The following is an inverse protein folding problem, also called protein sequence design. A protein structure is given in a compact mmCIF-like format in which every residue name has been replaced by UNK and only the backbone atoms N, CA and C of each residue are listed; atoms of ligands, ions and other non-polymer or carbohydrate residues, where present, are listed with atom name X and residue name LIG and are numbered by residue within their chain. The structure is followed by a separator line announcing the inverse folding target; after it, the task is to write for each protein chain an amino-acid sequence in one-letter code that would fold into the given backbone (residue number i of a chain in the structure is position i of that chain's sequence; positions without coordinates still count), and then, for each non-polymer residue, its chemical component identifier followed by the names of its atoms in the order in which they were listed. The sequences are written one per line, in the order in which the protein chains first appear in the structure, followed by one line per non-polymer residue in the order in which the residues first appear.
data_IF_157825816789
#
_entry.id   IF_157825816789
#
_cell.length_a   1.000
_cell.length_b   1.000
_cell.length_c   1.000
_cell.angle_alpha   90.00
_cell.angle_beta   90.00
_cell.angle_gamma   90.00
#
_symmetry.space_group_name_H-M   'P 1'
#
loop_
_entity.id
_entity.type
_entity.pdbx_description
1 polymer ?
#
# COMPACT_ATOMS: atom_id res chain seq x y z
N UNK A 1 7.96 57.20 5.72
CA UNK A 1 7.13 57.44 5.98
C UNK A 1 6.46 55.76 5.75
N UNK A 2 5.69 55.39 6.14
CA UNK A 2 5.21 53.89 5.62
C UNK A 2 4.12 54.22 4.62
N UNK A 3 4.70 53.74 3.38
CA UNK A 3 2.98 53.85 2.30
C UNK A 3 2.45 52.74 2.31
N UNK A 4 1.41 52.75 1.92
CA UNK A 4 0.35 51.65 1.94
C UNK A 4 0.67 50.31 1.78
N UNK A 5 1.28 50.69 0.59
CA UNK A 5 2.70 49.19 0.51
C UNK A 5 3.54 48.42 1.35
N UNK A 6 4.02 49.33 2.04
CA UNK A 6 4.68 48.57 2.76
C UNK A 6 4.17 48.06 4.33
N UNK A 7 2.79 48.65 4.35
CA UNK A 7 1.98 48.34 5.53
C UNK A 7 1.21 46.69 5.13
N UNK A 8 0.63 46.96 3.68
CA UNK A 8 0.36 45.38 2.99
C UNK A 8 1.41 44.60 2.99
N UNK A 9 2.36 44.75 2.76
CA UNK A 9 3.59 43.46 3.03
C UNK A 9 3.45 42.75 4.06
N UNK A 10 3.99 44.12 5.28
CA UNK A 10 3.83 43.67 6.80
C UNK A 10 2.53 42.95 7.45
N UNK A 11 1.63 43.09 6.99
CA UNK A 11 0.18 42.22 7.02
C UNK A 11 0.63 40.41 6.11
N UNK A 12 0.89 40.70 5.25
CA UNK A 12 0.86 39.15 4.43
C UNK A 12 2.02 38.88 4.51
N UNK A 13 3.37 39.17 5.30
CA UNK A 13 4.15 38.57 5.92
C UNK A 13 3.64 37.83 6.98
N UNK A 14 3.27 39.42 7.88
CA UNK A 14 3.07 38.12 9.46
C UNK A 14 1.66 37.37 9.21
N UNK A 15 1.07 37.49 8.49
CA UNK A 15 -0.23 36.20 8.11
C UNK A 15 0.42 35.11 7.39
N UNK A 16 1.60 35.02 6.94
CA UNK A 16 2.03 33.83 6.01
C UNK A 16 3.22 33.14 7.23
N UNK A 17 3.50 33.91 7.83
CA UNK A 17 4.28 33.53 9.42
C UNK A 17 3.39 32.81 10.22
N UNK A 18 2.14 33.70 10.47
CA UNK A 18 1.60 32.58 11.90
C UNK A 18 1.03 31.52 11.30
N UNK A 19 0.91 31.36 9.98
CA UNK A 19 -0.19 30.52 9.12
C UNK A 19 0.94 29.08 8.95
N UNK A 20 2.54 29.51 8.74
CA UNK A 20 3.47 28.58 8.97
C UNK A 20 3.52 27.90 9.99
N UNK A 21 3.59 28.60 11.17
CA UNK A 21 3.81 28.38 12.04
C UNK A 21 2.78 27.73 13.09
N UNK A 22 1.57 27.80 12.68
CA UNK A 22 0.19 26.84 12.85
C UNK A 22 -0.09 25.73 12.06
N UNK A 23 0.64 25.85 10.83
CA UNK A 23 1.01 24.78 10.17
C UNK A 23 2.05 23.34 10.63
N UNK A 24 3.36 24.08 10.81
CA UNK A 24 4.05 23.80 11.93
C UNK A 24 4.13 22.94 13.01
N UNK A 25 2.92 23.64 13.95
CA UNK A 25 2.82 22.92 15.25
C UNK A 25 1.27 22.05 14.97
N UNK A 26 0.59 21.66 14.10
CA UNK A 26 0.24 20.64 12.95
C UNK A 26 0.60 19.73 12.89
N UNK A 27 1.65 19.56 11.95
CA UNK A 27 2.36 18.96 11.89
C UNK A 27 3.04 18.03 12.90
N UNK A 28 3.58 18.89 13.89
CA UNK A 28 4.50 18.24 14.84
C UNK A 28 3.49 17.52 16.14
N UNK A 29 2.28 17.92 16.03
CA UNK A 29 1.20 17.27 17.01
C UNK A 29 0.88 15.38 16.61
N UNK A 30 1.28 15.71 15.19
CA UNK A 30 1.05 14.33 14.19
C UNK A 30 1.82 13.20 13.86
N UNK A 31 3.51 14.05 13.95
CA UNK A 31 4.40 13.50 13.72
C UNK A 31 5.13 12.41 14.37
N UNK A 32 4.69 12.17 15.72
CA UNK A 32 5.17 10.74 16.69
C UNK A 32 3.88 9.69 16.82
N UNK A 33 2.70 10.13 16.11
CA UNK A 33 2.01 8.98 15.97
C UNK A 33 2.10 7.70 15.60
N UNK A 34 1.92 6.82 15.92
CA UNK A 34 2.10 5.46 15.54
C UNK A 34 0.37 4.79 15.29
N UNK A 35 0.51 4.61 13.62
CA UNK A 35 -0.46 4.60 12.89
C UNK A 35 -0.70 2.79 12.37
N UNK A 36 0.21 1.91 13.41
CA UNK A 36 0.11 0.31 13.07
C UNK A 36 -1.73 -0.27 13.77
N UNK A 37 -1.84 -1.67 12.80
CA UNK A 37 -3.16 -1.71 13.13
C UNK A 37 -3.21 -3.54 12.90
N UNK A 38 -3.92 -4.08 13.84
CA UNK A 38 -4.26 -5.66 13.39
C UNK A 38 -4.99 -5.71 12.04
N UNK A 39 -4.54 -6.60 11.36
CA UNK A 39 -4.55 -7.03 9.95
C UNK A 39 -4.65 -8.29 10.03
N UNK A 40 -6.00 -9.04 9.59
CA UNK A 40 -5.98 -10.44 8.99
C UNK A 40 -6.12 -10.71 7.44
N UNK A 41 -5.47 -11.23 7.00
CA UNK A 41 -5.60 -11.43 5.51
C UNK A 41 -5.30 -13.32 5.42
N UNK A 42 -6.16 -13.46 4.89
CA UNK A 42 -6.60 -15.18 4.13
C UNK A 42 -6.35 -15.04 2.87
N UNK A 43 -6.01 -16.17 1.87
CA UNK A 43 -6.17 -16.62 0.97
C UNK A 43 -7.14 -17.44 0.79
N UNK A 44 -7.95 -17.46 -0.91
CA UNK A 44 -8.81 -18.23 -0.78
C UNK A 44 -8.72 -19.61 -2.12
N UNK A 45 -7.90 -19.06 -2.83
CA UNK A 45 -7.63 -19.37 -4.24
C UNK A 45 -6.35 -18.69 -4.94
N UNK A 46 -5.56 -20.16 -5.19
CA UNK A 46 -3.91 -19.81 -5.47
C UNK A 46 -3.98 -20.77 -6.98
N UNK A 47 -3.50 -19.37 -7.62
CA UNK A 47 -3.47 -20.32 -9.40
C UNK A 47 -1.65 -19.87 -10.23
N UNK A 48 -1.02 -20.93 -10.31
CA UNK A 48 0.25 -19.84 -11.31
C UNK A 48 0.16 -20.84 -12.46
N UNK A 49 0.18 -20.06 -13.77
CA UNK A 49 0.56 -20.76 -14.76
C UNK A 49 1.96 -20.18 -15.39
N UNK A 50 2.22 -21.08 -16.43
CA UNK A 50 3.16 -20.46 -17.27
C UNK A 50 2.87 -19.62 -18.51
N UNK A 51 3.17 -18.48 -18.46
CA UNK A 51 2.74 -17.48 -19.88
C UNK A 51 3.89 -16.90 -20.47
N UNK A 52 4.09 -16.65 -21.65
CA UNK A 52 5.11 -16.45 -22.84
C UNK A 52 5.62 -15.07 -22.91
N UNK A 53 6.77 -14.45 -22.38
CA UNK A 53 7.17 -13.41 -22.16
C UNK A 53 7.34 -12.90 -23.59
N UNK A 54 5.96 -11.76 -24.34
CA UNK A 54 6.24 -11.32 -25.73
C UNK A 54 7.04 -9.94 -25.79
N UNK A 55 8.14 -9.25 -24.43
CA UNK A 55 8.87 -8.20 -24.89
C UNK A 55 9.76 -8.50 -25.21
N UNK A 56 11.00 -9.41 -25.01
CA UNK A 56 12.41 -9.35 -25.69
C UNK A 56 13.00 -10.90 -25.56
N UNK A 57 12.68 -11.37 -24.28
CA UNK A 57 12.98 -12.61 -24.18
C UNK A 57 11.57 -13.50 -24.52
N UNK A 58 11.88 -14.39 -25.39
CA UNK A 58 11.27 -16.02 -25.42
C UNK A 58 11.20 -16.78 -24.47
N UNK A 59 11.25 -16.13 -23.80
CA UNK A 59 11.55 -17.58 -21.75
C UNK A 59 10.03 -17.17 -21.69
N UNK A 60 9.03 -18.37 -20.93
CA UNK A 60 8.09 -18.44 -20.15
C UNK A 60 8.47 -18.10 -18.62
N UNK A 61 7.56 -17.40 -17.93
CA UNK A 61 7.49 -16.63 -17.30
C UNK A 61 6.47 -17.28 -16.01
N UNK A 62 6.32 -17.24 -14.56
CA UNK A 62 5.44 -17.19 -14.08
C UNK A 62 4.40 -16.09 -13.73
N UNK A 63 3.20 -16.70 -14.04
CA UNK A 63 2.10 -15.48 -13.39
C UNK A 63 1.29 -16.29 -12.04
N UNK A 64 1.22 -15.56 -11.42
CA UNK A 64 0.36 -15.57 -10.38
C UNK A 64 -0.76 -15.26 -10.39
N UNK A 65 -1.73 -15.81 -9.99
CA UNK A 65 -3.29 -15.14 -9.62
C UNK A 65 -4.07 -15.98 -8.49
N UNK A 66 -3.77 -14.84 -7.81
CA UNK A 66 -4.56 -14.88 -6.08
C UNK A 66 -5.61 -14.23 -5.87
N UNK A 67 -6.69 -14.84 -5.31
CA UNK A 67 -7.96 -14.56 -4.59
C UNK A 67 -7.67 -14.57 -3.64
N UNK A 68 -7.53 -13.26 -2.40
CA UNK A 68 -7.69 -13.24 -0.97
C UNK A 68 -8.74 -12.25 -0.48
N UNK A 69 -8.74 -12.66 1.31
CA UNK A 69 -9.66 -11.23 2.01
C UNK A 69 -9.07 -10.91 3.06
N UNK A 70 -9.24 -9.38 3.33
CA UNK A 70 -8.59 -8.68 4.26
C UNK A 70 -9.79 -8.29 4.85
N UNK A 71 -9.22 -8.23 6.33
CA UNK A 71 -10.12 -7.57 7.48
C UNK A 71 -9.17 -6.95 8.14
N UNK A 72 -9.47 -5.66 8.39
CA UNK A 72 -8.79 -4.74 8.98
C UNK A 72 -9.75 -3.77 9.13
N UNK A 73 -9.44 -3.13 10.82
CA UNK A 73 -10.02 -1.83 10.95
C UNK A 73 -8.90 -0.79 11.26
N UNK A 74 -9.30 0.71 10.34
CA UNK A 74 -8.42 1.83 10.41
C UNK A 74 -8.71 2.74 10.70
N UNK A 75 -9.79 2.48 11.72
CA UNK A 75 -10.59 3.51 12.27
C UNK A 75 -9.60 4.72 13.05
N UNK A 76 -9.50 4.21 14.03
CA UNK A 76 -7.78 4.42 14.65
C UNK A 76 -6.98 5.53 13.89
N UNK A 77 -6.51 4.92 12.44
CA UNK A 77 -5.11 5.63 12.14
C UNK A 77 -5.87 6.81 11.61
N UNK A 78 -6.88 7.43 11.59
CA UNK A 78 -7.72 8.08 11.05
C UNK A 78 -8.02 9.17 12.34
N UNK A 79 -7.40 10.06 12.19
CA UNK A 79 -7.17 11.29 13.19
C UNK A 79 -7.24 12.60 12.40
N UNK A 80 -7.65 14.05 13.19
CA UNK A 80 -8.05 15.01 12.85
C UNK A 80 -6.87 15.35 11.79
N UNK A 81 -5.45 15.73 11.55
CA UNK A 81 -4.52 15.81 10.27
C UNK A 81 -4.95 14.58 9.27
N UNK A 82 -5.33 12.99 9.30
CA UNK A 82 -5.21 12.51 7.95
C UNK A 82 -6.49 12.75 6.97
N UNK A 83 -5.93 13.21 5.47
CA UNK A 83 -6.64 13.18 4.44
C UNK A 83 -7.21 11.97 4.15
N UNK A 84 -6.23 11.18 4.05
CA UNK A 84 -6.60 10.01 3.10
C UNK A 84 -5.59 9.09 2.94
N UNK A 85 -5.59 8.11 3.05
CA UNK A 85 -4.90 6.50 3.37
C UNK A 85 -5.04 5.95 1.93
N UNK A 86 -3.56 5.83 1.37
CA UNK A 86 -3.36 5.04 0.23
C UNK A 86 -2.59 3.96 0.70
N UNK A 87 -3.44 2.67 0.36
CA UNK A 87 -3.28 1.32 1.24
C UNK A 87 -2.63 0.60 -0.27
N UNK A 88 -1.80 -0.33 0.03
CA UNK A 88 -1.36 -1.23 -0.88
C UNK A 88 -1.03 -3.14 0.15
N UNK A 89 -1.18 -3.77 -0.95
CA UNK A 89 -1.02 -5.13 -0.38
C UNK A 89 0.40 -5.83 -1.50
N UNK A 90 0.85 -6.02 -0.44
CA UNK A 90 2.30 -6.68 -1.18
C UNK A 90 2.69 -8.05 -1.10
N UNK A 91 3.11 -9.04 -1.52
CA UNK A 91 3.73 -9.90 -1.95
C UNK A 91 5.01 -9.78 -1.54
N UNK A 92 5.59 -10.46 -0.78
CA UNK A 92 7.46 -10.37 -0.84
C UNK A 92 7.83 -11.68 -0.80
N UNK A 93 8.61 -12.32 -1.51
CA UNK A 93 9.09 -13.96 -1.54
C UNK A 93 10.48 -13.70 -2.20
N UNK A 94 11.45 -14.86 -1.88
CA UNK A 94 13.19 -15.26 -2.25
C UNK A 94 12.58 -16.20 -3.40
N UNK A 95 13.80 -15.75 -4.43
CA UNK A 95 14.41 -16.57 -5.67
C UNK A 95 15.46 -16.91 -5.10
N UNK A 96 15.99 -17.35 -6.33
CA UNK A 96 17.42 -18.53 -6.13
C UNK A 96 18.25 -17.37 -6.45
N UNK A 97 17.56 -16.23 -7.41
CA UNK A 97 18.18 -14.76 -7.95
C UNK A 97 18.03 -13.61 -7.41
N UNK A 98 16.92 -13.65 -6.06
CA UNK A 98 17.14 -12.38 -5.67
C UNK A 98 16.50 -12.75 -4.13
N UNK A 99 17.26 -11.65 -3.50
CA UNK A 99 16.43 -12.62 -1.95
C UNK A 99 15.31 -11.67 -1.26
N UNK A 100 15.27 -10.79 -1.81
CA UNK A 100 13.76 -10.04 -1.76
C UNK A 100 13.17 -9.77 -2.80
N UNK A 101 12.51 -10.45 -3.43
CA UNK A 101 10.72 -10.00 -4.38
C UNK A 101 9.75 -9.11 -3.73
N UNK A 102 8.87 -7.86 -4.19
CA UNK A 102 8.26 -7.29 -3.58
C UNK A 102 7.89 -7.31 -4.92
N UNK A 103 5.89 -7.27 -4.95
CA UNK A 103 5.38 -6.97 -5.96
C UNK A 103 3.68 -7.08 -4.90
N UNK A 104 3.06 -5.71 -5.79
CA UNK A 104 2.34 -4.80 -4.89
C UNK A 104 1.16 -5.51 -5.97
N UNK A 105 -0.03 -6.30 -5.10
CA UNK A 105 -1.08 -7.29 -5.98
C UNK A 105 -2.39 -6.41 -5.99
N UNK A 106 -2.55 -5.24 -4.62
CA UNK A 106 -3.82 -4.49 -4.67
C UNK A 106 -3.69 -3.50 -4.15
N UNK A 107 -4.03 -2.35 -4.59
CA UNK A 107 -4.21 -1.05 -3.95
C UNK A 107 -5.62 -0.34 -3.38
N UNK A 108 -5.45 0.31 -2.41
CA UNK A 108 -6.93 1.03 -2.22
C UNK A 108 -6.76 2.23 -1.67
N UNK A 109 -7.57 3.31 -2.01
CA UNK A 109 -7.87 4.91 -1.61
C UNK A 109 -8.64 4.53 -0.51
N UNK A 110 -8.54 5.12 0.64
CA UNK A 110 -9.71 5.34 1.62
C UNK A 110 -9.67 6.93 2.06
N UNK A 111 -10.59 8.01 2.00
CA UNK A 111 -10.70 9.30 1.65
C UNK A 111 -11.48 9.47 3.24
N UNK A 112 -11.19 10.50 4.15
CA UNK A 112 -11.52 10.89 5.17
C UNK A 112 -13.15 10.88 5.26
N UNK A 113 -14.36 10.40 5.44
CA UNK A 113 -15.44 10.13 5.63
C UNK A 113 -15.70 8.81 4.81
N UNK A 114 -15.04 7.82 4.19
CA UNK A 114 -15.38 6.61 4.18
C UNK A 114 -15.52 5.95 5.12
N UNK A 115 -15.54 4.30 4.93
CA UNK A 115 -15.70 3.48 5.68
C UNK A 115 -14.40 3.40 6.04
N UNK A 116 -13.34 3.32 7.04
CA UNK A 116 -12.62 2.99 7.76
C UNK A 116 -12.26 1.12 8.11
N UNK A 117 -13.01 0.46 7.62
CA UNK A 117 -13.64 -0.69 8.36
C UNK A 117 -13.27 -1.60 7.13
N UNK A 118 -12.13 -2.30 6.88
CA UNK A 118 -11.99 -3.23 5.63
C UNK A 118 -12.24 -4.96 6.09
N UNK A 119 -13.32 -4.63 5.35
CA UNK A 119 -14.18 -6.35 5.23
C UNK A 119 -15.01 -7.13 4.20
N UNK A 120 -13.26 -6.98 3.40
CA UNK A 120 -13.29 -7.37 1.99
C UNK A 120 -13.04 -8.80 1.18
N UNK A 121 -14.01 -9.28 0.91
CA UNK A 121 -14.04 -11.31 0.77
C UNK A 121 -13.44 -11.34 -0.77
N UNK A 122 -12.95 -12.58 -1.21
CA UNK A 122 -13.14 -12.74 -2.34
C UNK A 122 -12.86 -11.25 -3.55
N UNK A 123 -11.37 -11.14 -3.19
CA UNK A 123 -10.57 -10.21 -4.09
C UNK A 123 -9.97 -10.50 -4.73
N UNK A 124 -10.08 -10.19 -6.20
CA UNK A 124 -8.83 -10.80 -7.02
C UNK A 124 -7.75 -9.59 -7.29
N UNK A 125 -6.21 -10.48 -7.30
CA UNK A 125 -5.81 -9.06 -7.67
C UNK A 125 -5.82 -8.07 -9.07
N UNK A 126 -5.20 -7.00 -8.69
CA UNK A 126 -5.77 -6.09 -9.25
C UNK A 126 -4.52 -5.97 -10.55
N UNK A 127 -3.53 -6.80 -9.43
CA UNK A 127 -2.07 -6.23 -10.72
C UNK A 127 -1.56 -7.77 -10.93
N UNK A 128 -1.03 -8.21 -11.83
CA UNK A 128 -0.63 -9.21 -12.54
C UNK A 128 0.91 -9.16 -11.08
N UNK A 129 0.85 -10.81 -10.69
CA UNK A 129 1.72 -11.35 -10.13
C UNK A 129 2.99 -11.70 -11.07
N UNK A 130 3.68 -11.23 -11.88
CA UNK A 130 4.89 -11.75 -12.42
C UNK A 130 5.73 -12.27 -11.84
N UNK A 131 6.55 -12.93 -12.07
CA UNK A 131 7.94 -13.39 -11.64
C UNK A 131 8.74 -13.60 -13.23
N UNK A 132 9.82 -13.04 -12.64
CA UNK A 132 11.07 -13.26 -13.96
C UNK A 132 11.38 -14.27 -14.55
N UNK A 133 11.25 -15.35 -13.95
CA UNK A 133 11.36 -16.64 -14.70
C UNK A 133 10.32 -17.61 -14.13
N UNK A 134 10.57 -18.92 -13.43
CA UNK A 134 9.92 -19.97 -13.28
C UNK A 134 9.98 -19.92 -11.45
N UNK A 135 9.81 -19.05 -10.50
CA UNK A 135 10.90 -18.81 -9.11
C UNK A 135 9.17 -19.43 -8.37
N UNK A 136 7.96 -19.12 -8.47
CA UNK A 136 6.65 -18.51 -7.85
C UNK A 136 6.53 -20.06 -7.24
N UNK A 137 6.48 -21.29 -8.06
CA UNK A 137 6.31 -22.64 -7.64
C UNK A 137 6.58 -23.27 -6.43
N UNK A 138 5.93 -23.81 -5.29
CA UNK A 138 6.42 -24.56 -4.07
C UNK A 138 7.31 -23.46 -3.30
N UNK A 139 7.25 -22.16 -3.43
CA UNK A 139 8.14 -20.90 -2.83
C UNK A 139 6.91 -20.32 -1.85
N UNK A 140 7.66 -20.51 -0.42
CA UNK A 140 6.62 -19.68 0.83
C UNK A 140 6.85 -18.00 0.07
N UNK A 141 5.46 -17.24 0.11
CA UNK A 141 5.15 -16.09 -0.14
C UNK A 141 4.57 -15.49 1.08
N UNK A 142 4.81 -13.78 1.64
CA UNK A 142 4.57 -13.84 2.60
C UNK A 142 3.53 -12.47 2.07
N UNK A 143 2.36 -12.01 1.98
CA UNK A 143 1.70 -11.03 2.20
C UNK A 143 1.47 -10.05 2.97
N UNK A 144 1.13 -8.80 2.76
CA UNK A 144 1.35 -8.15 4.25
C UNK A 144 0.90 -6.73 3.49
N UNK A 145 0.02 -5.93 4.50
CA UNK A 145 -1.08 -5.08 4.00
C UNK A 145 -0.14 -4.20 4.45
N UNK A 146 0.08 -2.93 3.78
CA UNK A 146 0.82 -1.70 4.09
C UNK A 146 0.27 -0.45 3.56
N UNK A 147 0.29 0.86 4.02
CA UNK A 147 -0.22 1.69 3.74
C UNK A 147 0.20 3.31 3.92
N UNK A 148 0.36 4.32 3.32
CA UNK A 148 1.18 5.62 3.00
C UNK A 148 -0.11 6.32 3.73
N UNK A 149 0.53 7.34 5.10
CA UNK A 149 -0.83 8.34 5.79
C UNK A 149 -0.66 9.31 5.37
N UNK A 150 -1.40 10.07 4.34
CA UNK A 150 -0.99 11.52 3.81
C UNK A 150 -2.42 12.40 4.54
N UNK A 151 -1.43 13.47 5.55
CA UNK A 151 -1.73 14.36 6.01
C UNK A 151 -2.65 15.34 5.21
N UNK A 152 -3.31 16.54 5.90
CA UNK A 152 -3.45 17.71 4.91
C UNK A 152 -2.26 18.25 5.04
N UNK A 153 -1.03 18.00 6.71
CA UNK A 153 0.23 19.48 6.64
C UNK A 153 1.28 17.86 6.99
N UNK A 154 2.08 18.40 6.66
CA UNK A 154 3.12 16.94 6.89
C UNK A 154 3.42 16.20 5.89
N UNK A 155 4.85 14.96 6.61
CA UNK A 155 5.17 14.01 6.35
C UNK A 155 4.28 12.84 5.75
N UNK A 156 4.50 12.37 5.00
CA UNK A 156 4.23 11.16 3.61
C UNK A 156 4.35 9.43 4.68
N UNK A 157 4.86 9.01 5.89
CA UNK A 157 5.45 8.05 6.65
C UNK A 157 4.08 6.73 5.95
N UNK A 158 5.29 5.55 6.02
CA UNK A 158 4.65 4.31 5.28
C UNK A 158 4.31 3.68 6.85
N UNK A 159 3.17 2.73 6.77
CA UNK A 159 3.22 2.00 8.01
C UNK A 159 3.11 0.78 7.26
N UNK A 160 3.23 -1.02 8.08
CA UNK A 160 2.83 -2.04 7.95
C UNK A 160 1.54 -2.71 8.83
N UNK A 161 0.69 -3.31 8.59
CA UNK A 161 -0.46 -3.61 9.48
C UNK A 161 0.46 -4.64 10.83
N UNK A 162 0.02 -4.83 11.28
CA UNK A 162 0.41 -5.48 12.47
C UNK A 162 -0.19 -7.06 12.14
N UNK A 163 0.44 -8.13 11.31
CA UNK A 163 0.08 -9.16 10.71
C UNK A 163 0.71 -9.49 9.38
N UNK A 164 0.51 -11.09 9.01
CA UNK A 164 0.81 -11.35 7.71
C UNK A 164 0.58 -12.65 7.32
N UNK A 165 0.05 -12.85 6.21
CA UNK A 165 -0.80 -14.13 5.92
C UNK A 165 0.60 -14.76 5.03
N UNK A 166 1.21 -15.84 5.06
CA UNK A 166 2.53 -16.54 4.43
C UNK A 166 1.36 -17.81 3.11
N UNK A 167 1.46 -18.19 2.35
CA UNK A 167 0.88 -19.28 1.57
C UNK A 167 1.87 -19.74 0.29
N UNK A 168 1.54 -20.71 -0.46
CA UNK A 168 2.71 -21.28 -1.39
C UNK A 168 1.88 -21.48 -2.28
N UNK A 169 2.14 -21.29 -3.98
CA UNK A 169 1.97 -21.63 -4.99
C UNK A 169 1.92 -23.22 -5.55
N UNK A 170 0.86 -23.50 -6.33
CA UNK A 170 0.81 -25.54 -6.48
C UNK A 170 2.40 -25.38 -6.99
N UNK A 171 2.81 -27.02 -7.14
CA UNK A 171 3.62 -27.59 -8.06
C UNK A 171 4.03 -27.31 -9.23
N UNK A 172 2.04 -27.69 -9.12
CA UNK A 172 1.78 -27.97 -11.19
C UNK A 172 0.99 -26.37 -11.40
N UNK A 173 1.59 -25.96 -12.65
CA UNK A 173 0.53 -25.12 -13.39
C UNK A 173 -0.53 -25.14 -13.91
N UNK A 174 -1.55 -24.24 -13.49
CA UNK A 174 -2.98 -24.77 -14.54
C UNK A 174 -2.98 -24.51 -15.87
N UNK A 175 -3.60 -25.60 -15.91
CA UNK A 175 -3.73 -25.99 -17.37
C UNK A 175 -4.81 -25.36 -18.19
N UNK A 176 -5.67 -25.04 -17.33
CA UNK A 176 -7.52 -24.17 -17.72
C UNK A 176 -7.79 -22.94 -16.50
N UNK A 177 -7.22 -22.48 -16.01
CA UNK A 177 -7.99 -21.62 -15.03
C UNK A 177 -8.17 -20.03 -16.10
N UNK A 178 -10.06 -20.27 -15.87
CA UNK A 178 -10.31 -18.47 -16.40
C UNK A 178 -9.99 -17.50 -15.35
N UNK A 179 -9.44 -16.33 -15.95
CA UNK A 179 -8.90 -15.52 -15.28
C UNK A 179 -10.38 -14.61 -14.78
#
# INVERSE_FOLDING_TARGET
MHSLWTRLHAIFACTLSALTAMTFAFFLSTAFNNYSTDVRLSTVKVVVKSVPDYTVSKEELDLGVITFDIDANLTQVFNWNVKQLFLYLAAEYETKNNKVNQVVLWDKIIQRGQDPILKLSNLHSKYYFWDDGRGLRDIPVKLSLNWNVIPNAGILPNFAGIGSHTFKFPVEYAKNARV
#
